data_IF_653335264478
#
_entry.id   IF_653335264478
#
_cell.length_a   1.000
_cell.length_b   1.000
_cell.length_c   1.000
_cell.angle_alpha   90.00
_cell.angle_beta   90.00
_cell.angle_gamma   90.00
#
_symmetry.space_group_name_H-M   'P 1'
#
loop_
_entity.id
_entity.type
_entity.pdbx_description
1 polymer ?
#
# COMPACT_ATOMS: atom_id res chain seq x y z
N UNK A 1 -59.58 -12.65 7.86
CA UNK A 1 -59.71 -13.12 6.38
C UNK A 1 -59.26 -12.21 5.75
N UNK A 2 -57.97 -12.30 4.85
CA UNK A 2 -57.27 -13.44 4.28
C UNK A 2 -55.86 -12.96 4.12
N UNK A 3 -54.81 -14.25 4.72
CA UNK A 3 -53.50 -14.18 4.07
C UNK A 3 -52.93 -14.29 3.04
N UNK A 4 -52.00 -14.00 2.41
CA UNK A 4 -51.01 -14.84 1.42
C UNK A 4 -49.80 -13.80 1.08
N UNK A 5 -47.88 -13.91 1.72
CA UNK A 5 -47.32 -14.93 1.83
C UNK A 5 -46.36 -14.64 0.55
N UNK A 6 -45.16 -14.37 0.71
CA UNK A 6 -43.83 -14.85 0.16
C UNK A 6 -43.26 -13.27 0.15
N UNK A 7 -41.55 -13.36 0.28
CA UNK A 7 -41.02 -14.19 0.82
C UNK A 7 -39.40 -13.56 0.62
N UNK A 8 -38.37 -13.61 1.35
CA UNK A 8 -36.99 -13.54 1.26
C UNK A 8 -36.77 -11.75 0.40
N UNK A 9 -35.80 -10.93 1.35
CA UNK A 9 -35.25 -9.78 0.77
C UNK A 9 -34.31 -9.72 1.92
N UNK A 10 -33.14 -10.80 2.20
CA UNK A 10 -31.99 -10.89 2.69
C UNK A 10 -30.78 -10.80 1.99
N UNK A 11 -30.83 -9.83 1.24
CA UNK A 11 -29.71 -9.31 0.20
C UNK A 11 -29.57 -7.78 -0.22
N UNK A 12 -28.22 -7.48 0.61
CA UNK A 12 -28.17 -5.92 -0.25
C UNK A 12 -27.80 -4.60 0.60
N UNK A 13 -26.62 -5.54 1.66
CA UNK A 13 -25.88 -4.49 2.77
C UNK A 13 -24.65 -5.00 2.83
N UNK A 14 -24.02 -4.68 1.59
CA UNK A 14 -22.60 -5.47 1.91
C UNK A 14 -21.37 -4.88 0.82
N UNK A 15 -21.48 -3.98 0.81
CA UNK A 15 -20.63 -3.47 -1.07
C UNK A 15 -20.04 -2.31 -0.75
N UNK A 16 -19.75 -1.20 0.21
CA UNK A 16 -19.87 0.23 0.08
C UNK A 16 -18.69 0.68 0.77
N UNK A 17 -17.17 0.07 0.89
CA UNK A 17 -15.90 0.61 1.19
C UNK A 17 -14.74 0.39 0.70
N UNK A 18 -13.92 1.26 -0.53
CA UNK A 18 -13.51 0.85 -1.13
C UNK A 18 -12.27 1.83 -2.16
N UNK A 19 -11.58 2.52 -1.68
CA UNK A 19 -10.35 3.05 -2.94
C UNK A 19 -9.78 4.19 -2.63
N UNK A 20 -10.14 4.55 -1.45
CA UNK A 20 -9.28 5.95 -1.13
C UNK A 20 -9.53 6.20 0.22
N UNK A 21 -10.31 5.64 1.09
CA UNK A 21 -10.11 4.95 2.77
C UNK A 21 -9.15 3.50 2.75
N UNK A 22 -8.60 2.99 1.92
CA UNK A 22 -8.40 1.73 2.53
C UNK A 22 -7.15 2.24 3.71
N UNK A 23 -7.00 2.54 4.81
CA UNK A 23 -6.16 1.96 5.51
C UNK A 23 -7.13 2.32 7.00
N UNK A 24 -8.38 2.85 6.87
CA UNK A 24 -9.03 3.26 8.04
C UNK A 24 -9.87 2.89 8.82
N UNK A 25 -9.60 1.71 9.73
CA UNK A 25 -10.78 1.04 10.73
C UNK A 25 -11.54 -0.17 10.06
N UNK A 26 -11.66 -0.99 10.34
CA UNK A 26 -12.04 -1.03 12.07
C UNK A 26 -12.35 -2.39 12.46
N UNK A 27 -12.25 -2.91 13.53
CA UNK A 27 -13.16 -3.90 14.24
C UNK A 27 -12.86 -5.35 14.99
N UNK A 28 -11.99 -6.01 16.15
CA UNK A 28 -11.92 -6.99 16.90
C UNK A 28 -12.54 -8.12 16.97
N UNK A 29 -12.20 -9.16 17.80
CA UNK A 29 -11.04 -10.00 18.54
C UNK A 29 -11.34 -11.61 19.08
N UNK A 30 -10.27 -11.80 19.12
CA UNK A 30 -10.32 -13.12 20.34
C UNK A 30 -8.74 -13.93 19.58
N UNK A 31 -8.25 -14.43 20.36
CA UNK A 31 -7.40 -14.42 21.83
C UNK A 31 -6.45 -15.55 22.11
N UNK A 32 -5.06 -14.56 22.63
CA UNK A 32 -4.23 -15.28 23.64
C UNK A 32 -3.53 -17.00 22.95
N UNK A 33 -2.04 -16.91 22.90
CA UNK A 33 -1.32 -17.18 24.33
C UNK A 33 0.40 -17.45 23.72
N UNK A 34 0.75 -16.84 24.42
CA UNK A 34 2.95 -17.28 24.19
C UNK A 34 3.20 -18.33 23.97
N UNK A 35 4.44 -18.49 23.80
CA UNK A 35 5.79 -19.71 24.21
C UNK A 35 7.32 -19.31 23.47
N UNK A 36 8.16 -18.75 24.79
CA UNK A 36 9.44 -18.70 24.54
C UNK A 36 10.41 -19.34 24.70
N UNK A 37 11.44 -20.18 24.15
CA UNK A 37 12.63 -20.90 24.93
C UNK A 37 13.56 -20.88 23.35
N UNK A 38 14.80 -20.42 23.87
CA UNK A 38 15.94 -21.02 24.79
C UNK A 38 17.07 -20.86 24.10
N UNK A 39 18.38 -20.60 24.09
CA UNK A 39 19.46 -20.98 23.61
C UNK A 39 20.03 -21.46 24.79
N UNK A 40 21.53 -21.76 25.04
CA UNK A 40 22.54 -21.79 23.91
C UNK A 40 23.27 -23.13 23.70
N UNK A 41 24.86 -23.38 23.09
CA UNK A 41 25.92 -23.75 23.74
C UNK A 41 26.76 -23.87 22.69
N UNK A 42 27.81 -22.87 22.40
CA UNK A 42 29.32 -22.79 21.99
C UNK A 42 30.17 -23.90 21.84
N UNK A 43 30.95 -24.11 20.48
CA UNK A 43 31.90 -24.59 20.70
C UNK A 43 32.78 -23.92 19.45
N UNK A 44 34.77 -24.04 19.97
CA UNK A 44 35.36 -23.05 19.23
C UNK A 44 36.47 -24.03 18.29
N UNK A 45 36.77 -23.37 17.28
CA UNK A 45 37.85 -23.53 16.65
C UNK A 45 38.09 -24.82 15.73
N UNK A 46 38.84 -24.19 14.59
CA UNK A 46 40.16 -23.34 14.57
C UNK A 46 40.66 -22.33 13.09
N UNK A 47 41.20 -21.33 13.42
CA UNK A 47 41.53 -20.45 12.68
C UNK A 47 41.58 -20.32 10.67
N UNK A 48 40.84 -19.55 10.40
CA UNK A 48 40.52 -19.41 8.68
C UNK A 48 41.50 -18.03 8.70
N UNK A 49 42.24 -18.10 7.78
CA UNK A 49 42.23 -16.80 7.16
C UNK A 49 41.60 -15.66 6.56
N UNK A 50 42.38 -14.14 7.44
CA UNK A 50 41.28 -13.44 6.71
C UNK A 50 41.01 -13.16 5.38
N UNK A 51 39.53 -14.31 5.53
CA UNK A 51 38.79 -13.25 4.12
C UNK A 51 38.18 -12.04 4.76
N UNK A 52 38.95 -10.75 4.18
CA UNK A 52 37.62 -9.77 3.77
C UNK A 52 36.83 -9.91 3.64
N UNK A 53 35.82 -10.10 4.65
CA UNK A 53 34.33 -10.17 4.33
C UNK A 53 34.02 -8.80 4.49
N UNK A 54 33.34 -7.97 3.55
CA UNK A 54 33.07 -7.11 3.55
C UNK A 54 31.42 -7.37 3.76
N UNK A 55 31.10 -7.78 5.30
CA UNK A 55 30.21 -7.75 5.74
C UNK A 55 29.63 -6.40 5.57
N UNK A 56 28.38 -6.22 4.75
CA UNK A 56 27.35 -4.94 4.35
C UNK A 56 27.10 -4.56 5.96
N UNK A 57 26.99 -3.31 6.66
CA UNK A 57 27.11 -3.04 7.60
C UNK A 57 25.66 -3.27 8.20
N UNK A 58 25.67 -3.35 9.57
CA UNK A 58 24.73 -4.71 10.28
C UNK A 58 22.94 -3.93 9.99
N UNK A 59 23.33 -2.61 9.91
CA UNK A 59 22.05 -1.71 9.16
C UNK A 59 21.39 -2.25 7.83
N UNK A 60 22.09 -2.50 7.14
CA UNK A 60 21.83 -3.06 5.60
C UNK A 60 21.07 -4.65 6.00
N UNK A 61 21.75 -5.50 6.62
CA UNK A 61 21.35 -6.86 6.99
C UNK A 61 20.47 -6.72 7.81
N UNK A 62 20.46 -6.02 8.69
CA UNK A 62 18.95 -6.01 9.34
C UNK A 62 17.84 -5.59 8.36
N UNK A 63 17.85 -4.67 7.42
CA UNK A 63 17.00 -4.27 6.57
C UNK A 63 16.38 -5.58 5.63
N UNK A 64 17.50 -6.31 4.78
CA UNK A 64 17.38 -7.61 4.80
C UNK A 64 16.29 -8.55 5.00
N UNK A 65 16.82 -8.82 6.46
CA UNK A 65 15.71 -9.58 7.16
C UNK A 65 14.08 -8.79 7.40
N UNK A 66 14.34 -7.52 7.32
CA UNK A 66 12.58 -7.07 7.47
C UNK A 66 11.95 -7.25 5.97
N UNK A 67 12.75 -6.54 5.04
CA UNK A 67 12.28 -6.77 3.79
C UNK A 67 11.78 -8.18 3.32
N UNK A 68 12.35 -9.36 3.39
CA UNK A 68 12.06 -10.85 3.39
C UNK A 68 10.72 -10.82 3.79
N UNK A 69 10.33 -10.65 5.28
CA UNK A 69 9.27 -10.56 6.20
C UNK A 69 8.13 -9.82 5.33
N UNK A 70 8.36 -8.76 4.70
CA UNK A 70 7.39 -8.15 4.22
C UNK A 70 6.99 -8.78 2.86
N UNK A 71 7.64 -9.14 2.19
CA UNK A 71 7.29 -9.75 0.82
C UNK A 71 6.95 -11.77 1.29
N UNK A 72 7.55 -12.10 2.43
CA UNK A 72 6.24 -13.13 2.53
C UNK A 72 5.20 -12.90 3.12
N UNK A 73 4.41 -11.83 3.83
CA UNK A 73 3.47 -10.97 3.96
C UNK A 73 2.76 -11.13 2.88
N UNK A 74 3.18 -10.27 2.09
CA UNK A 74 2.66 -9.91 0.45
C UNK A 74 2.02 -10.47 -0.43
N UNK A 75 3.04 -11.83 -0.41
CA UNK A 75 2.79 -13.22 -0.93
C UNK A 75 2.08 -13.95 -0.36
N UNK A 76 1.83 -14.20 0.32
CA UNK A 76 1.13 -15.37 1.51
C UNK A 76 -0.05 -14.85 2.45
N UNK A 77 0.50 -13.92 2.56
CA UNK A 77 -1.26 -12.89 3.38
C UNK A 77 -1.19 -14.03 4.56
N UNK A 78 -0.49 -14.42 5.40
CA UNK A 78 -0.19 -14.63 6.44
C UNK A 78 0.48 -14.96 7.25
N UNK A 79 1.67 -14.34 7.39
CA UNK A 79 2.45 -13.51 8.26
C UNK A 79 1.56 -12.32 9.25
N UNK A 80 1.70 -12.58 10.45
CA UNK A 80 1.09 -12.02 11.82
C UNK A 80 0.93 -10.81 11.40
N UNK A 81 -0.04 -9.62 11.98
CA UNK A 81 -0.16 -8.47 11.40
C UNK A 81 0.44 -7.50 12.51
N UNK A 82 0.79 -8.06 13.65
CA UNK A 82 1.81 -6.84 14.62
C UNK A 82 3.02 -7.37 14.20
N UNK A 83 3.83 -8.63 13.04
CA UNK A 83 4.88 -8.44 13.07
C UNK A 83 5.15 -7.68 11.55
N UNK A 84 4.22 -7.87 10.83
CA UNK A 84 4.03 -6.78 9.77
C UNK A 84 4.15 -5.15 9.72
N UNK A 85 3.75 -4.90 11.02
CA UNK A 85 3.48 -3.66 11.39
C UNK A 85 5.16 -3.21 11.67
N UNK A 86 5.39 -3.89 12.73
CA UNK A 86 6.81 -4.25 13.49
C UNK A 86 7.80 -4.05 12.18
N UNK A 87 7.81 -4.84 11.57
CA UNK A 87 8.85 -4.64 9.99
C UNK A 87 8.49 -3.49 9.50
N UNK A 88 7.75 -3.27 9.11
CA UNK A 88 7.09 -1.42 8.55
C UNK A 88 7.93 -0.70 9.58
N UNK A 89 7.48 -0.54 10.28
CA UNK A 89 8.18 0.57 11.35
C UNK A 89 9.82 0.76 11.40
N UNK A 90 10.33 -0.38 11.19
CA UNK A 90 11.76 -1.21 11.44
C UNK A 90 12.24 -0.46 10.15
N UNK A 91 11.64 -1.24 9.18
CA UNK A 91 11.93 -0.62 8.01
C UNK A 91 11.93 1.07 7.85
N UNK A 92 11.14 1.41 7.76
CA UNK A 92 10.85 2.93 8.25
C UNK A 92 12.37 3.60 8.59
N UNK A 93 12.88 3.59 9.87
CA UNK A 93 13.30 4.06 10.24
C UNK A 93 14.73 3.51 10.08
N UNK A 94 14.79 2.48 9.34
CA UNK A 94 16.18 1.72 8.70
C UNK A 94 16.12 2.78 7.26
N UNK A 95 15.58 2.47 6.36
CA UNK A 95 15.26 3.61 5.41
C UNK A 95 15.38 4.99 5.53
N UNK A 96 15.45 5.59 6.72
CA UNK A 96 15.33 7.38 6.89
C UNK A 96 16.88 7.33 7.32
N UNK A 97 17.51 6.48 8.03
CA UNK A 97 18.85 6.50 7.90
C UNK A 97 19.76 6.55 6.75
N UNK A 98 19.62 5.39 5.95
CA UNK A 98 19.80 5.16 4.59
C UNK A 98 20.22 6.35 3.44
N UNK A 99 18.50 7.07 3.09
CA UNK A 99 18.50 8.12 2.83
C UNK A 99 19.21 9.60 3.68
N UNK A 100 19.74 9.56 4.39
CA UNK A 100 19.94 10.53 4.98
C UNK A 100 21.29 10.52 4.72
N UNK A 101 22.17 9.17 4.68
CA UNK A 101 23.66 8.89 3.97
C UNK A 101 23.92 8.84 2.38
N UNK A 102 23.10 8.44 1.86
CA UNK A 102 22.79 8.15 0.59
C UNK A 102 21.81 9.10 -0.20
N UNK A 103 21.90 10.36 -0.94
CA UNK A 103 21.36 11.26 -1.51
C UNK A 103 20.46 10.56 -2.70
N UNK A 104 20.87 9.28 -3.31
CA UNK A 104 20.59 8.84 -4.61
C UNK A 104 18.95 7.85 -3.90
N UNK A 105 19.11 7.47 -3.16
CA UNK A 105 18.15 6.41 -2.27
C UNK A 105 16.49 7.04 -2.59
N UNK A 106 16.41 8.28 -3.15
CA UNK A 106 14.84 9.03 -3.38
C UNK A 106 14.94 8.66 -4.72
N UNK A 107 16.06 9.02 -5.88
CA UNK A 107 15.81 8.52 -7.17
C UNK A 107 15.49 7.32 -7.58
N UNK A 108 16.67 6.14 -6.76
CA UNK A 108 16.27 5.12 -6.57
C UNK A 108 14.39 4.16 -6.38
N UNK A 109 13.92 5.31 -5.80
CA UNK A 109 13.11 4.92 -5.17
C UNK A 109 11.86 5.22 -5.68
N UNK A 110 12.29 6.28 -6.68
CA UNK A 110 11.09 6.92 -7.73
C UNK A 110 11.14 5.81 -9.02
N UNK A 111 12.56 5.45 -9.35
CA UNK A 111 12.65 4.44 -10.50
C UNK A 111 12.42 3.12 -10.42
N UNK A 112 12.67 2.88 -8.74
CA UNK A 112 11.16 1.51 -8.80
C UNK A 112 9.68 1.85 -8.57
N UNK A 113 9.24 2.33 -8.73
CA UNK A 113 7.82 2.61 -8.74
C UNK A 113 7.51 2.61 -9.56
N UNK A 114 7.35 2.85 -10.79
CA UNK A 114 7.50 2.10 -12.12
C UNK A 114 6.60 0.82 -12.37
N UNK A 115 5.51 1.02 -12.74
CA UNK A 115 5.06 -0.17 -12.63
C UNK A 115 3.57 -0.25 -11.67
N UNK A 116 3.28 -1.79 -11.75
CA UNK A 116 1.70 -1.99 -10.97
C UNK A 116 2.15 -2.84 -9.79
N UNK A 117 1.33 -1.91 -8.76
CA UNK A 117 1.09 -2.36 -7.22
C UNK A 117 -0.35 -2.98 -6.62
N UNK A 118 -0.18 -3.95 -6.17
CA UNK A 118 -1.66 -4.61 -5.77
C UNK A 118 -1.19 -4.06 -4.27
N UNK A 119 -1.96 -3.73 -3.28
CA UNK A 119 -2.32 -3.39 -2.13
C UNK A 119 -2.72 -4.61 -1.27
N UNK A 120 -1.54 -4.99 -0.29
CA UNK A 120 -1.45 -6.23 0.69
C UNK A 120 -2.20 -5.69 1.77
N UNK A 121 -1.71 -4.83 2.45
CA UNK A 121 -1.51 -4.59 3.61
C UNK A 121 -1.46 -2.94 3.89
N UNK A 122 -2.09 -2.40 5.34
CA UNK A 122 -2.88 -1.30 5.66
C UNK A 122 -3.07 -1.44 7.25
N UNK A 123 -2.66 -0.10 7.63
CA UNK A 123 -2.79 -0.26 9.24
C UNK A 123 -3.81 0.68 9.93
N UNK A 124 -4.56 1.55 9.31
CA UNK A 124 -5.16 2.35 9.49
C UNK A 124 -4.72 4.04 9.37
N UNK A 125 -5.59 5.24 9.32
CA UNK A 125 -4.82 6.34 9.91
C UNK A 125 -4.61 6.27 11.57
N UNK A 126 -3.85 6.79 12.30
CA UNK A 126 -3.60 7.27 13.76
C UNK A 126 -4.97 7.22 14.29
N UNK A 127 -6.14 8.47 13.98
CA UNK A 127 -7.54 8.11 14.18
C UNK A 127 -8.19 6.71 13.87
N UNK A 128 -8.44 6.28 13.30
CA UNK A 128 -8.67 4.67 13.40
C UNK A 128 -8.25 3.67 14.09
N UNK A 129 -6.86 3.83 14.29
CA UNK A 129 -6.08 3.16 15.15
C UNK A 129 -6.41 3.45 16.56
N UNK A 130 -6.74 4.33 16.79
CA UNK A 130 -7.05 4.79 18.44
C UNK A 130 -8.28 4.43 18.29
N UNK A 131 -9.34 4.94 17.76
CA UNK A 131 -10.98 4.59 18.17
C UNK A 131 -11.07 3.15 18.21
N UNK A 132 -10.28 2.18 17.29
CA UNK A 132 -10.79 1.00 17.21
C UNK A 132 -9.82 -0.36 17.92
N UNK A 133 -8.50 -0.01 18.53
CA UNK A 133 -7.82 -0.80 19.40
C UNK A 133 -6.60 -1.74 18.07
N UNK A 134 -6.45 -0.63 17.01
CA UNK A 134 -5.42 -1.15 16.33
C UNK A 134 -5.58 -2.01 15.11
N UNK A 135 -7.13 -2.40 14.72
CA UNK A 135 -7.22 -2.96 13.33
C UNK A 135 -6.15 -2.20 12.06
N UNK A 136 -5.24 -3.18 12.17
CA UNK A 136 -4.44 -3.60 11.59
C UNK A 136 -4.44 -4.90 10.41
N UNK A 137 -4.60 -4.60 9.16
CA UNK A 137 -5.48 -5.96 8.29
C UNK A 137 -4.87 -5.81 7.04
N UNK A 138 -4.63 -7.05 6.43
CA UNK A 138 -4.69 -7.60 4.95
C UNK A 138 -5.61 -6.97 4.27
N UNK A 139 -5.52 -6.68 2.98
CA UNK A 139 -6.54 -6.16 2.27
C UNK A 139 -7.46 -7.13 0.98
N UNK A 140 -8.89 -7.30 1.68
CA UNK A 140 -9.28 -8.40 1.11
C UNK A 140 -9.39 -8.27 -0.24
N UNK A 141 -9.46 -7.17 -1.24
CA UNK A 141 -10.00 -6.98 -2.29
C UNK A 141 -8.72 -6.53 -3.33
N UNK A 142 -9.03 -6.77 -4.91
CA UNK A 142 -7.72 -6.41 -5.67
C UNK A 142 -7.76 -4.78 -5.58
N UNK A 143 -7.10 -3.96 -5.07
CA UNK A 143 -7.11 -3.03 -5.93
C UNK A 143 -5.45 -2.44 -6.24
N UNK A 144 -5.27 -2.35 -6.92
CA UNK A 144 -3.94 -2.25 -7.90
C UNK A 144 -3.66 -0.63 -7.66
N UNK A 145 -2.13 0.06 -7.84
CA UNK A 145 -1.67 1.20 -8.20
C UNK A 145 -0.79 1.08 -9.07
N UNK A 146 -0.90 1.67 -10.08
CA UNK A 146 -0.60 1.60 -11.03
C UNK A 146 0.76 2.78 -11.30
N UNK A 147 1.70 2.97 -11.41
CA UNK A 147 2.64 4.54 -11.69
C UNK A 147 3.54 4.28 -13.04
N UNK A 148 3.21 5.10 -13.81
CA UNK A 148 4.21 5.74 -14.88
C UNK A 148 5.42 6.86 -14.63
N UNK A 149 6.50 6.59 -14.25
CA UNK A 149 7.24 7.55 -13.68
C UNK A 149 8.00 8.45 -14.75
N UNK A 150 7.96 8.03 -16.31
CA UNK A 150 8.30 8.70 -17.19
C UNK A 150 7.06 9.91 -17.35
N UNK A 151 5.72 9.86 -17.55
CA UNK A 151 4.62 10.75 -17.71
C UNK A 151 4.16 11.07 -16.07
N UNK A 152 5.15 11.10 -15.28
CA UNK A 152 4.22 11.13 -13.82
C UNK A 152 3.06 10.96 -13.50
N UNK A 153 2.23 9.67 -13.75
CA UNK A 153 1.06 9.95 -14.24
C UNK A 153 0.40 8.14 -13.05
N UNK A 154 -0.34 8.58 -12.28
CA UNK A 154 -0.83 6.91 -11.98
C UNK A 154 -2.25 6.80 -11.85
N UNK A 155 -2.47 5.58 -11.93
CA UNK A 155 -3.82 5.35 -12.07
C UNK A 155 -3.94 4.23 -10.33
N UNK A 156 -5.10 4.45 -9.82
CA UNK A 156 -5.97 3.60 -9.08
C UNK A 156 -6.58 2.80 -9.19
N UNK A 157 -6.93 1.26 -9.16
CA UNK A 157 -7.74 0.97 -9.68
C UNK A 157 -8.61 -0.19 -8.61
N UNK A 158 -10.15 -1.16 -8.04
CA UNK A 158 -10.08 -1.84 -8.07
C UNK A 158 -10.80 -2.65 -8.92
N UNK A 159 -10.40 -4.09 -8.84
CA UNK A 159 -10.42 -5.01 -9.58
C UNK A 159 -11.24 -6.45 -9.28
N UNK A 160 -12.26 -6.74 -10.22
CA UNK A 160 -12.71 -8.41 -9.84
C UNK A 160 -11.88 -9.20 -10.86
N UNK A 161 -10.99 -9.94 -10.54
CA UNK A 161 -9.99 -10.71 -11.35
C UNK A 161 -9.59 -9.79 -12.08
N UNK A 162 -9.17 -9.84 -13.23
CA UNK A 162 -8.36 -8.65 -14.43
C UNK A 162 -9.13 -7.58 -14.69
N UNK A 163 -10.88 -7.51 -14.43
CA UNK A 163 -11.63 -6.72 -14.60
C UNK A 163 -11.67 -5.30 -13.71
N UNK A 164 -11.43 -4.44 -14.37
CA UNK A 164 -11.83 -3.13 -13.30
C UNK A 164 -13.03 -2.62 -13.11
N UNK A 165 -13.48 -2.67 -12.25
CA UNK A 165 -14.51 -2.35 -11.66
C UNK A 165 -14.99 -0.56 -11.30
N UNK A 166 -13.50 0.00 -11.32
CA UNK A 166 -13.78 1.04 -10.62
C UNK A 166 -11.91 1.65 -11.15
N UNK A 167 -11.81 2.48 -11.63
CA UNK A 167 -9.69 3.09 -11.84
C UNK A 167 -10.57 4.95 -11.82
N UNK A 168 -9.30 5.52 -10.82
CA UNK A 168 -8.86 7.05 -10.77
C UNK A 168 -7.78 7.06 -11.36
N UNK A 169 -7.62 8.08 -11.99
CA UNK A 169 -6.17 8.21 -13.10
C UNK A 169 -6.32 9.98 -12.97
N UNK A 170 -4.49 10.21 -12.65
CA UNK A 170 -4.36 11.60 -12.28
C UNK A 170 -3.01 11.84 -12.44
N UNK A 171 -2.18 12.88 -12.41
CA UNK A 171 -0.98 13.13 -12.31
C UNK A 171 -0.66 12.90 -11.14
N UNK A 172 0.44 12.90 -10.98
CA UNK A 172 1.86 13.12 -9.36
C UNK A 172 2.92 14.08 -8.85
N UNK A 173 3.48 14.39 -8.53
CA UNK A 173 4.81 15.27 -8.39
C UNK A 173 5.75 14.00 -6.96
N UNK A 174 6.88 14.09 -7.29
CA UNK A 174 7.80 13.25 -6.20
C UNK A 174 8.55 14.27 -6.15
N UNK A 175 8.66 14.71 -4.55
CA UNK A 175 9.79 15.55 -3.75
C UNK A 175 10.77 14.82 -3.68
N UNK A 176 12.09 14.58 -4.53
CA UNK A 176 13.25 13.73 -4.05
C UNK A 176 13.91 14.24 -2.69
N UNK A 177 14.00 15.78 -1.60
CA UNK A 177 14.26 15.64 -0.96
C UNK A 177 13.34 15.07 -0.07
N UNK A 178 11.93 14.68 -0.22
CA UNK A 178 11.26 14.24 1.26
C UNK A 178 10.81 13.04 1.29
N UNK A 179 11.10 12.43 -0.28
CA UNK A 179 10.19 10.74 -1.03
C UNK A 179 9.09 11.69 -1.18
N UNK A 180 8.24 12.48 -0.83
CA UNK A 180 6.81 12.81 -0.74
C UNK A 180 6.43 12.69 -2.02
N UNK A 181 5.27 11.82 -2.38
CA UNK A 181 4.64 11.87 -3.65
C UNK A 181 3.28 12.26 -3.27
N UNK A 182 2.76 13.80 -4.08
CA UNK A 182 1.63 14.13 -3.72
C UNK A 182 0.63 13.90 -5.03
N UNK A 183 -0.18 13.76 -4.90
CA UNK A 183 -1.32 13.41 -6.22
C UNK A 183 -2.63 13.81 -6.53
N UNK A 184 -3.09 13.70 -7.47
CA UNK A 184 -4.48 14.43 -7.53
C UNK A 184 -5.21 13.60 -8.68
N UNK A 185 -6.41 13.43 -8.24
CA UNK A 185 -7.13 12.23 -9.67
C UNK A 185 -8.47 13.49 -9.98
N UNK A 186 -8.00 13.13 -11.53
CA UNK A 186 -8.59 14.30 -12.95
C UNK A 186 -9.74 13.15 -13.44
N UNK A 187 -9.49 12.10 -13.13
CA UNK A 187 -10.78 11.21 -14.26
C UNK A 187 -11.05 10.28 -13.38
N UNK A 188 -12.29 9.45 -13.66
CA UNK A 188 -12.91 8.42 -12.86
C UNK A 188 -13.43 7.71 -13.72
N UNK A 189 -13.11 6.29 -14.09
CA UNK A 189 -13.63 5.30 -14.44
C UNK A 189 -14.45 4.16 -14.04
N UNK A 190 -15.60 4.02 -13.88
CA UNK A 190 -16.50 2.97 -14.00
C UNK A 190 -17.08 1.79 -14.12
N UNK A 191 -17.09 0.51 -14.37
CA UNK A 191 -17.10 0.15 -15.37
C UNK A 191 -16.83 0.10 -16.98
N UNK A 192 -15.58 0.75 -17.15
CA UNK A 192 -14.76 1.31 -18.32
C UNK A 192 -15.44 2.49 -18.62
N UNK A 193 -16.32 3.18 -18.34
CA UNK A 193 -17.02 4.52 -18.60
C UNK A 193 -16.29 5.55 -18.14
N UNK A 194 -15.44 6.53 -18.40
CA UNK A 194 -14.46 7.32 -18.20
C UNK A 194 -15.60 8.50 -18.33
N UNK A 195 -15.23 9.45 -16.94
CA UNK A 195 -15.80 10.96 -16.65
C UNK A 195 -14.89 11.95 -16.25
N UNK A 196 -14.43 12.97 -16.27
CA UNK A 196 -13.63 13.82 -16.16
C UNK A 196 -13.91 14.45 -14.50
N UNK A 197 -13.27 14.26 -13.46
CA UNK A 197 -13.50 15.10 -12.30
C UNK A 197 -13.31 16.38 -12.29
N UNK A 198 -14.47 17.13 -12.13
CA UNK A 198 -13.65 18.50 -11.59
C UNK A 198 -12.94 18.85 -10.72
N UNK A 199 -12.42 19.75 -10.50
CA UNK A 199 -11.51 20.24 -9.33
C UNK A 199 -12.25 19.93 -7.90
N UNK A 200 -11.56 18.70 -7.18
CA UNK A 200 -12.65 17.94 -6.02
C UNK A 200 -13.39 17.22 -6.29
N UNK A 201 -14.11 16.56 -7.68
CA UNK A 201 -14.90 15.58 -7.24
C UNK A 201 -14.69 14.56 -7.55
N UNK A 202 -13.33 13.82 -7.35
CA UNK A 202 -12.70 12.60 -6.58
C UNK A 202 -12.78 12.62 -5.00
N UNK A 203 -12.79 13.75 -4.40
CA UNK A 203 -13.40 13.54 -2.78
C UNK A 203 -14.69 14.04 -2.58
N UNK A 204 -15.60 14.71 -3.89
CA UNK A 204 -16.96 14.04 -3.61
C UNK A 204 -17.56 12.75 -3.62
N UNK A 205 -17.28 12.23 -4.93
CA UNK A 205 -17.27 11.15 -5.19
C UNK A 205 -16.82 10.11 -4.24
N UNK A 206 -15.61 10.11 -3.60
CA UNK A 206 -15.25 9.32 -3.05
C UNK A 206 -15.63 9.27 -1.31
N UNK A 207 -15.89 10.15 -0.99
CA UNK A 207 -16.84 10.35 0.22
C UNK A 207 -18.35 9.90 0.59
N UNK A 208 -19.15 10.23 -0.91
CA UNK A 208 -20.33 9.57 -0.80
C UNK A 208 -20.58 8.25 -0.90
N UNK A 209 -19.70 7.83 -1.71
CA UNK A 209 -19.64 6.07 -2.14
C UNK A 209 -18.73 5.12 -0.89
N UNK A 210 -18.21 5.82 0.08
CA UNK A 210 -17.46 5.08 1.15
C UNK A 210 -15.88 5.12 0.05
N UNK A 211 -15.49 5.30 -0.53
CA UNK A 211 -14.56 5.21 -1.00
C UNK A 211 -13.34 6.28 -0.71
N UNK A 212 -13.93 7.08 -0.03
CA UNK A 212 -12.59 8.09 0.41
C UNK A 212 -12.66 8.84 2.19
N UNK A 213 -11.27 8.71 2.43
CA UNK A 213 -11.15 9.24 4.06
C UNK A 213 -11.33 10.59 3.98
N UNK A 214 -11.99 10.67 5.09
CA UNK A 214 -12.30 12.29 6.01
C UNK A 214 -11.19 13.03 5.93
N UNK A 215 -9.86 12.43 5.95
CA UNK A 215 -8.83 13.62 6.17
C UNK A 215 -8.04 13.51 4.35
N UNK A 216 -8.48 12.97 3.50
CA UNK A 216 -8.64 13.47 1.85
C UNK A 216 -9.30 14.51 1.82
N UNK A 217 -10.53 14.93 2.59
CA UNK A 217 -11.37 16.29 2.39
C UNK A 217 -10.76 17.11 3.25
N UNK A 218 -10.48 16.99 4.46
CA UNK A 218 -9.50 18.09 5.26
C UNK A 218 -8.58 18.70 4.47
N UNK A 219 -7.74 17.89 3.58
CA UNK A 219 -6.75 18.10 3.12
C UNK A 219 -6.72 19.08 1.39
N UNK A 220 -7.87 18.14 1.03
CA UNK A 220 -8.66 19.35 -0.09
C UNK A 220 -9.55 20.54 0.24
N UNK A 221 -10.27 20.38 1.60
CA UNK A 221 -10.61 21.42 1.96
C UNK A 221 -9.71 22.65 2.09
N UNK A 222 -8.42 22.02 2.63
CA UNK A 222 -7.45 23.34 3.35
C UNK A 222 -6.26 23.58 1.58
N UNK A 223 -6.75 23.19 0.85
CA UNK A 223 -6.23 23.25 -0.20
C UNK A 223 -4.57 21.97 -0.32
N UNK A 224 -4.48 20.92 0.17
CA UNK A 224 -3.35 20.36 0.26
C UNK A 224 -3.73 18.84 -0.77
N UNK A 225 -2.93 18.39 -1.67
CA UNK A 225 -3.07 16.92 -2.33
C UNK A 225 -3.29 16.18 -1.21
N UNK A 226 -3.72 14.81 -1.02
CA UNK A 226 -3.19 14.02 -1.34
C UNK A 226 -1.88 12.89 -0.92
N UNK A 227 -1.20 12.65 -0.43
CA UNK A 227 -0.05 12.35 -0.89
C UNK A 227 0.54 10.70 0.27
N UNK A 228 1.83 10.29 -0.33
CA UNK A 228 2.70 9.21 0.20
C UNK A 228 4.04 9.83 0.83
N UNK A 229 4.45 9.60 1.99
CA UNK A 229 6.06 9.50 2.34
C UNK A 229 6.12 7.85 1.48
N UNK A 230 7.11 7.86 0.53
CA UNK A 230 7.32 6.85 0.43
C UNK A 230 8.76 6.24 1.39
N UNK A 231 8.64 4.97 1.92
CA UNK A 231 9.50 3.95 2.73
C UNK A 231 10.62 3.57 1.36
N UNK A 232 10.47 2.84 0.75
CA UNK A 232 11.26 1.99 -0.06
C UNK A 232 10.51 1.34 -1.72
N UNK A 233 10.51 0.76 -2.18
CA UNK A 233 10.05 0.34 -2.92
C UNK A 233 11.01 -0.40 -3.92
N UNK A 234 11.35 -1.85 -4.33
CA UNK A 234 11.94 -2.77 -5.26
C UNK A 234 11.45 -3.52 -5.98
N UNK A 235 11.84 -4.62 -6.25
CA UNK A 235 11.45 -5.45 -7.67
C UNK A 235 10.00 -6.66 -6.99
N UNK A 236 10.08 -6.58 -6.08
CA UNK A 236 9.14 -7.43 -5.23
C UNK A 236 8.10 -6.55 -4.19
N UNK A 237 8.15 -5.92 -3.45
CA UNK A 237 7.33 -4.64 -2.75
C UNK A 237 7.64 -3.35 -2.95
N UNK A 238 6.80 -2.45 -2.53
CA UNK A 238 6.68 -1.21 -2.47
C UNK A 238 5.68 -0.54 -0.73
N UNK A 239 6.67 0.17 -0.01
CA UNK A 239 5.84 0.47 1.56
C UNK A 239 6.32 2.09 1.45
N UNK A 240 4.99 2.78 1.96
CA UNK A 240 4.72 4.05 2.38
C UNK A 240 3.83 4.53 3.37
N UNK A 241 3.98 5.59 3.50
CA UNK A 241 3.32 5.88 5.23
C UNK A 241 2.29 7.04 4.08
N UNK A 242 1.01 7.19 4.44
CA UNK A 242 -0.15 8.00 4.11
C UNK A 242 -0.35 9.28 4.84
N UNK A 243 -0.72 10.27 4.05
CA UNK A 243 -0.80 11.45 5.06
C UNK A 243 -1.89 11.34 6.56
N UNK A 244 -2.15 10.53 6.10
CA UNK A 244 -3.74 9.95 7.88
C UNK A 244 -2.47 9.27 8.64
N UNK A 245 -1.23 9.37 8.46
CA UNK A 245 -0.11 8.43 9.53
C UNK A 245 -0.21 6.81 9.08
N UNK A 246 -0.87 6.14 8.17
CA UNK A 246 -1.07 4.88 8.22
C UNK A 246 -0.01 4.02 7.31
N UNK A 247 0.60 2.99 7.52
CA UNK A 247 1.60 2.34 6.80
C UNK A 247 0.99 1.75 6.13
N UNK A 248 1.28 1.39 5.04
CA UNK A 248 0.59 0.46 3.90
C UNK A 248 2.22 -0.61 3.02
N UNK A 249 1.72 -1.33 2.84
CA UNK A 249 2.80 -2.86 2.04
C UNK A 249 1.55 -2.89 0.89
N UNK A 250 2.56 -3.09 -0.15
CA UNK A 250 2.59 -3.44 -1.92
C UNK A 250 3.13 -4.31 -2.41
N UNK A 251 2.41 -5.48 -2.91
CA UNK A 251 3.25 -6.72 -3.98
C UNK A 251 3.33 -6.03 -5.40
N UNK A 252 4.33 -6.08 -6.01
CA UNK A 252 4.34 -5.96 -7.77
C UNK A 252 3.16 -6.89 -8.23
N UNK A 253 2.55 -6.53 -9.14
CA UNK A 253 1.56 -7.05 -9.81
C UNK A 253 1.81 -7.50 -11.19
N UNK A 254 2.67 -8.22 -11.61
CA UNK A 254 2.99 -8.79 -12.86
C UNK A 254 2.22 -8.93 -13.99
N UNK A 255 0.65 -9.56 -13.66
CA UNK A 255 -0.11 -9.70 -14.69
C UNK A 255 -0.90 -8.46 -14.81
N UNK A 256 -1.03 -7.56 -13.52
CA UNK A 256 -1.06 -6.02 -13.73
C UNK A 256 -0.84 -5.55 -14.84
N UNK A 257 0.90 -5.45 -14.66
CA UNK A 257 2.03 -4.86 -15.25
C UNK A 257 1.68 -5.04 -17.03
N UNK A 258 1.51 -6.13 -17.26
CA UNK A 258 1.34 -6.45 -18.80
C UNK A 258 0.02 -6.43 -19.29
N UNK A 259 -0.91 -6.14 -18.57
CA UNK A 259 -1.86 -5.87 -19.35
C UNK A 259 -1.99 -3.96 -19.26
N UNK A 260 -1.68 -3.32 -18.37
CA UNK A 260 -1.76 -1.99 -18.09
C UNK A 260 -0.33 -1.32 -19.38
N UNK A 261 0.71 -2.02 -19.27
CA UNK A 261 1.56 -1.34 -20.12
C UNK A 261 1.74 -1.71 -21.92
N UNK A 262 0.95 -3.23 -22.18
CA UNK A 262 0.35 -3.67 -23.56
C UNK A 262 -0.84 -2.92 -23.96
N UNK A 263 -1.69 -2.45 -23.25
CA UNK A 263 -2.93 -1.74 -23.44
C UNK A 263 -2.15 -0.24 -24.46
N UNK A 264 -1.20 0.40 -23.51
CA UNK A 264 -1.29 1.52 -24.14
C UNK A 264 0.50 1.01 -25.40
N UNK A 265 0.94 -0.22 -26.20
CA UNK A 265 1.48 0.05 -26.66
C UNK A 265 0.55 -0.23 -28.08
N UNK A 266 -1.04 -0.87 -27.63
CA UNK A 266 -1.44 -1.27 -29.11
C UNK A 266 -2.20 -0.69 -30.20
N UNK A 267 -1.74 0.85 -30.18
CA UNK A 267 -2.23 1.59 -31.40
C UNK A 267 -0.38 2.09 -32.61
N UNK A 268 0.13 1.13 -32.91
CA UNK A 268 1.15 1.61 -33.54
C UNK A 268 1.45 0.07 -34.47
N UNK A 269 0.54 -0.07 -35.24
CA UNK A 269 0.77 -0.77 -36.82
C UNK A 269 -0.51 -0.51 -37.28
#
# INVERSE_FOLDING_TARGET
>A
VTEGLGGSGVMGRGLAVLVAAVASGMLSPGGVLSFQVGMPVRHLTPAARPVVSWAAPESQVQTGDLVETLVRAAETRAEDSDVVLEALLDLEKGMRTIAREDPTAAEATLSSLNGAWRLVFTTGTVDSQKKIGGRINYFPIKAVQCFDTSTMRLTNGIYLGTFPILKFFGPFEFNLASRKLEFDFTEIAVLGFRVGLGKGGASDIGSKTGLGSENNKKLVEAGKKPFFNWISADRRIATARGGGGGLALWARDLEMESIVFEDEGGLSS
#
